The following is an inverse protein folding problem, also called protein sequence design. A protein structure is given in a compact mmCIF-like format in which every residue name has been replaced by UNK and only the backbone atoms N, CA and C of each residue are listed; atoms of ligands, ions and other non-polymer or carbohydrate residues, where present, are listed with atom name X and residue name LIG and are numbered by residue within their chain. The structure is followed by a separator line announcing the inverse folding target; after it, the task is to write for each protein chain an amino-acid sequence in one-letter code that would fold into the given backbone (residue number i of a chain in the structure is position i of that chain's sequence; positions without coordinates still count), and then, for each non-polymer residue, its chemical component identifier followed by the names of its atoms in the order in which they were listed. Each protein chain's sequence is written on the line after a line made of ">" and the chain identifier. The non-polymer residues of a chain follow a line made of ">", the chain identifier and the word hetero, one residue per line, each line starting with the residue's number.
data_IF_562315545369
#
_entry.id   IF_562315545369
#
_cell.length_a   1.000
_cell.length_b   1.000
_cell.length_c   1.000
_cell.angle_alpha   90.00
_cell.angle_beta   90.00
_cell.angle_gamma   90.00
#
_symmetry.space_group_name_H-M   'P 1'
#
loop_
_entity.id
_entity.type
_entity.pdbx_description
1 polymer ?
#
# COMPACT_ATOMS: atom_id res chain seq x y z
N UNK A 1 60.65 8.17 4.18
CA UNK A 1 58.78 7.92 4.43
C UNK A 1 58.49 8.66 4.71
N UNK A 2 57.97 9.66 3.67
CA UNK A 2 57.34 10.71 4.39
C UNK A 2 55.60 10.34 4.93
N UNK A 3 55.17 10.73 5.86
CA UNK A 3 53.68 10.31 6.15
C UNK A 3 52.41 10.92 5.22
N UNK A 4 51.63 9.82 5.01
CA UNK A 4 50.60 10.05 4.06
C UNK A 4 49.65 11.79 4.95
N UNK A 5 49.55 12.58 3.95
CA UNK A 5 48.91 13.63 4.79
C UNK A 5 47.24 13.41 4.81
N UNK A 6 46.87 13.87 5.87
CA UNK A 6 45.11 13.81 6.80
C UNK A 6 44.05 14.77 5.47
N UNK A 7 43.88 14.60 4.24
CA UNK A 7 42.80 14.89 3.47
C UNK A 7 41.41 14.07 3.67
N UNK A 8 40.86 14.79 5.04
CA UNK A 8 39.40 14.79 4.90
C UNK A 8 38.69 15.62 5.61
N UNK A 9 38.22 17.22 5.13
CA UNK A 9 37.21 17.85 5.33
C UNK A 9 35.81 17.62 5.50
N UNK A 10 35.20 18.24 6.31
CA UNK A 10 33.57 17.44 6.47
C UNK A 10 32.42 17.48 5.58
N UNK A 11 31.56 16.03 5.19
CA UNK A 11 30.47 17.03 5.50
C UNK A 11 29.51 16.35 6.83
N UNK A 12 28.66 17.56 7.44
CA UNK A 12 27.32 17.99 7.76
C UNK A 12 26.88 16.65 9.00
N UNK A 13 26.68 16.74 9.56
CA UNK A 13 25.16 15.66 10.40
C UNK A 13 23.87 16.43 9.94
N UNK A 14 23.45 14.82 9.71
CA UNK A 14 22.32 14.68 9.18
C UNK A 14 21.27 15.56 10.01
N UNK A 15 20.52 16.30 9.38
CA UNK A 15 19.12 17.11 10.03
C UNK A 15 17.78 15.89 10.45
N UNK A 16 18.22 14.96 12.06
CA UNK A 16 17.02 14.59 12.18
C UNK A 16 16.17 15.24 13.66
N UNK A 17 15.85 15.95 12.63
CA UNK A 17 14.47 17.06 13.24
C UNK A 17 13.76 16.58 13.26
N UNK A 18 13.68 15.15 14.27
CA UNK A 18 12.72 14.07 15.09
C UNK A 18 12.15 15.12 16.25
N UNK A 19 11.54 16.29 16.70
CA UNK A 19 11.51 17.03 17.64
C UNK A 19 10.26 17.86 17.44
N UNK A 20 8.78 17.40 17.66
CA UNK A 20 7.74 17.69 18.20
C UNK A 20 7.23 18.85 17.76
N UNK A 21 6.61 18.97 16.52
CA UNK A 21 5.37 20.06 16.56
C UNK A 21 3.83 20.01 16.21
N UNK A 22 3.84 20.13 17.57
CA UNK A 22 2.40 20.50 18.56
C UNK A 22 1.85 21.21 17.45
N UNK A 23 0.51 21.13 17.08
CA UNK A 23 -0.40 22.06 16.12
C UNK A 23 -1.30 23.16 17.01
N UNK A 24 -0.03 24.23 17.17
CA UNK A 24 -0.49 26.11 17.71
C UNK A 24 -1.22 26.81 16.34
N UNK A 25 -2.20 26.01 15.73
CA UNK A 25 -2.96 27.50 14.93
C UNK A 25 -2.64 28.83 16.24
N UNK A 26 -3.01 30.08 15.41
CA UNK A 26 -3.01 31.30 15.75
C UNK A 26 -1.67 32.05 15.70
N UNK A 27 -1.09 32.88 15.12
CA UNK A 27 -1.96 34.14 14.63
C UNK A 27 -1.53 34.71 13.72
N UNK A 28 -2.31 35.04 12.72
CA UNK A 28 -1.73 35.83 11.67
C UNK A 28 -2.65 36.28 10.26
N UNK A 29 -3.70 35.38 10.06
CA UNK A 29 -5.01 35.59 8.87
C UNK A 29 -5.67 36.27 9.01
N UNK A 30 -6.03 37.55 8.47
CA UNK A 30 -7.16 38.49 9.34
C UNK A 30 -8.40 37.47 8.66
N UNK A 31 -9.27 37.59 9.09
CA UNK A 31 -11.04 36.61 8.42
C UNK A 31 -11.59 37.65 7.54
N UNK A 32 -11.54 36.49 6.63
CA UNK A 32 -12.43 37.08 4.98
C UNK A 32 -13.70 37.93 5.51
N UNK A 33 -13.94 39.00 4.63
CA UNK A 33 -15.23 39.51 4.79
C UNK A 33 -16.44 38.36 4.70
N UNK A 34 -17.04 38.76 4.99
CA UNK A 34 -18.31 37.95 5.25
C UNK A 34 -18.80 38.49 3.98
N UNK A 35 -19.34 37.76 2.98
CA UNK A 35 -20.20 38.23 1.35
C UNK A 35 -21.29 38.03 1.87
N UNK A 36 -22.00 39.08 1.73
CA UNK A 36 -23.40 39.43 2.06
C UNK A 36 -24.50 38.48 1.17
N UNK A 37 -25.17 38.27 1.80
CA UNK A 37 -26.12 36.99 1.75
C UNK A 37 -26.66 37.08 0.12
N UNK A 38 -27.00 35.93 -0.72
CA UNK A 38 -27.63 35.79 -1.42
C UNK A 38 -28.28 34.64 -1.35
N UNK A 39 -29.68 34.64 -1.53
CA UNK A 39 -30.84 33.28 -1.10
C UNK A 39 -30.66 32.34 -1.71
N UNK A 40 -29.96 31.16 -1.41
CA UNK A 40 -29.89 29.21 -1.07
C UNK A 40 -31.17 29.00 -1.54
N UNK A 41 -31.54 29.46 -2.98
CA UNK A 41 -32.93 28.82 -3.31
C UNK A 41 -32.00 27.87 -4.32
N UNK A 42 -32.24 26.68 -4.12
CA UNK A 42 -31.71 25.46 -5.04
C UNK A 42 -31.59 24.00 -4.52
N UNK A 43 -32.21 23.27 -4.24
CA UNK A 43 -32.29 21.72 -3.60
C UNK A 43 -31.74 21.42 -5.48
N UNK A 44 -30.52 20.94 -5.30
CA UNK A 44 -30.12 19.98 -6.62
C UNK A 44 -29.89 18.98 -5.46
N UNK A 45 -30.46 17.92 -5.37
CA UNK A 45 -30.06 16.74 -4.98
C UNK A 45 -28.59 15.81 -5.90
N UNK A 46 -27.80 16.32 -5.61
CA UNK A 46 -26.74 15.88 -6.63
C UNK A 46 -26.60 14.18 -5.55
N UNK A 47 -26.75 13.45 -6.75
CA UNK A 47 -26.24 12.01 -6.12
C UNK A 47 -25.06 11.60 -6.58
N UNK A 48 -24.76 11.66 -5.44
CA UNK A 48 -23.86 10.86 -5.21
C UNK A 48 -22.93 9.73 -5.99
N UNK A 49 -22.46 10.22 -7.21
CA UNK A 49 -21.54 9.18 -8.02
C UNK A 49 -20.69 8.90 -7.44
N UNK A 50 -20.42 7.29 -6.78
CA UNK A 50 -19.39 7.01 -6.56
C UNK A 50 -18.43 6.71 -7.43
N UNK A 51 -17.11 6.65 -7.06
CA UNK A 51 -15.72 6.71 -8.13
C UNK A 51 -15.85 5.65 -9.07
N UNK A 52 -15.90 5.54 -10.17
CA UNK A 52 -16.13 5.12 -11.54
C UNK A 52 -15.13 3.74 -11.27
N UNK A 53 -15.55 2.54 -10.94
CA UNK A 53 -14.71 1.51 -12.19
C UNK A 53 -13.91 1.11 -11.17
N UNK A 54 -14.41 -0.14 -10.28
CA UNK A 54 -13.86 -0.84 -9.81
C UNK A 54 -13.86 -2.34 -10.66
N UNK A 55 -13.53 -2.24 -11.51
CA UNK A 55 -13.79 -3.50 -12.58
C UNK A 55 -13.27 -4.78 -11.97
N UNK A 56 -13.79 -5.71 -12.05
CA UNK A 56 -13.94 -6.82 -11.67
C UNK A 56 -12.24 -7.45 -11.24
N UNK A 57 -12.36 -7.32 -9.57
CA UNK A 57 -11.15 -7.84 -8.45
C UNK A 57 -10.45 -8.94 -9.52
N UNK A 58 -9.31 -8.84 -9.61
CA UNK A 58 -8.13 -9.74 -10.09
C UNK A 58 -8.82 -11.19 -9.05
N UNK A 59 -8.48 -12.20 -10.23
CA UNK A 59 -8.84 -13.38 -9.57
C UNK A 59 -7.11 -13.71 -8.50
N UNK A 60 -8.04 -14.33 -7.40
CA UNK A 60 -6.57 -14.28 -6.19
C UNK A 60 -6.98 -16.08 -5.52
N UNK A 61 -5.73 -16.44 -5.21
CA UNK A 61 -5.94 -17.40 -3.92
C UNK A 61 -5.27 -17.42 -2.80
N UNK A 62 -6.07 -17.70 -1.68
CA UNK A 62 -5.81 -17.38 0.10
C UNK A 62 -4.94 -18.83 0.24
N UNK A 63 -3.64 -18.83 0.60
CA UNK A 63 -2.78 -19.54 0.69
C UNK A 63 -2.26 -19.35 2.25
N UNK A 64 -2.44 -20.38 2.85
CA UNK A 64 -1.63 -20.28 4.61
C UNK A 64 -0.94 -21.41 4.46
N UNK A 65 0.53 -21.09 5.02
CA UNK A 65 2.14 -21.69 5.18
C UNK A 65 1.65 -21.91 6.33
N UNK A 66 1.53 -23.00 6.58
CA UNK A 66 2.31 -23.48 8.22
C UNK A 66 3.29 -23.28 8.24
N UNK A 67 4.50 -22.89 8.20
CA UNK A 67 5.35 -22.46 8.64
C UNK A 67 5.27 -20.82 9.30
N UNK A 68 5.16 -20.04 8.49
CA UNK A 68 4.93 -18.56 8.54
C UNK A 68 3.21 -18.25 9.79
N UNK A 69 2.49 -19.24 9.90
CA UNK A 69 1.17 -19.04 10.66
C UNK A 69 0.54 -18.02 9.91
N UNK A 70 0.00 -17.74 8.46
CA UNK A 70 -0.35 -16.26 8.15
C UNK A 70 -0.88 -16.78 6.39
N UNK A 71 -2.11 -16.50 6.46
CA UNK A 71 -2.40 -16.20 4.79
C UNK A 71 -1.35 -15.35 4.23
N UNK A 72 -1.69 -15.88 3.02
CA UNK A 72 -1.19 -15.29 1.67
C UNK A 72 -2.07 -14.80 0.32
N UNK A 73 -1.96 -13.49 -0.33
CA UNK A 73 -2.88 -13.64 -1.30
C UNK A 73 -2.14 -13.97 -2.70
N UNK A 74 -2.38 -14.64 -3.21
CA UNK A 74 -1.31 -15.25 -4.57
C UNK A 74 -2.64 -14.97 -5.58
N UNK A 75 -2.07 -14.06 -6.74
CA UNK A 75 -2.35 -14.01 -7.83
C UNK A 75 -2.25 -14.52 -9.15
N UNK A 76 -2.99 -15.04 -9.79
CA UNK A 76 -2.04 -15.54 -11.16
C UNK A 76 -1.07 -15.06 -12.07
N UNK A 77 -0.14 -15.38 -12.83
CA UNK A 77 0.60 -15.31 -13.62
C UNK A 77 -0.14 -14.60 -14.48
N UNK A 78 0.98 -13.79 -15.28
CA UNK A 78 0.21 -12.95 -16.43
C UNK A 78 -0.65 -14.25 -17.71
N UNK A 79 0.39 -15.14 -17.33
CA UNK A 79 -0.31 -16.19 -18.12
C UNK A 79 -1.52 -17.13 -18.06
N UNK A 80 -1.86 -17.12 -16.60
CA UNK A 80 -3.20 -17.56 -16.22
C UNK A 80 -3.37 -19.08 -15.93
N UNK A 81 -2.19 -19.36 -16.32
CA UNK A 81 -1.71 -20.84 -16.41
C UNK A 81 -1.47 -21.27 -14.81
N UNK A 82 -0.35 -20.53 -13.93
CA UNK A 82 -0.46 -21.00 -12.32
C UNK A 82 -0.50 -19.51 -12.05
N UNK A 83 -0.83 -20.18 -10.20
CA UNK A 83 -0.56 -19.12 -9.06
C UNK A 83 0.97 -19.39 -8.36
N UNK A 84 1.52 -18.87 -8.11
CA UNK A 84 2.80 -18.77 -8.14
C UNK A 84 2.95 -17.89 -6.19
N UNK A 85 3.25 -18.74 -5.25
CA UNK A 85 3.30 -18.50 -4.02
C UNK A 85 4.51 -18.23 -3.59
N UNK A 86 5.04 -17.76 -2.42
CA UNK A 86 6.59 -17.52 -1.92
C UNK A 86 6.27 -17.41 -0.49
N UNK A 87 6.77 -18.36 0.66
CA UNK A 87 6.64 -18.11 2.05
C UNK A 87 7.40 -17.13 2.64
N UNK A 88 6.80 -16.02 3.34
CA UNK A 88 7.65 -15.18 3.56
C UNK A 88 8.86 -15.33 4.70
N UNK A 89 8.58 -16.35 5.69
CA UNK A 89 9.28 -17.14 6.59
C UNK A 89 10.85 -17.65 6.19
N UNK A 90 10.39 -18.98 5.31
CA UNK A 90 11.09 -19.24 4.47
C UNK A 90 11.70 -19.63 3.49
N UNK A 91 10.94 -18.30 2.59
CA UNK A 91 11.07 -18.26 1.13
C UNK A 91 11.01 -19.57 0.23
N UNK A 92 10.46 -20.78 0.11
CA UNK A 92 9.69 -21.84 -0.40
C UNK A 92 8.80 -21.60 -1.27
N UNK A 93 9.23 -21.94 -2.43
CA UNK A 93 8.10 -21.57 -3.43
C UNK A 93 7.18 -22.53 -3.84
N UNK A 94 5.80 -22.20 -4.04
CA UNK A 94 4.75 -23.53 -4.00
C UNK A 94 3.62 -22.61 -5.38
N UNK A 95 3.80 -23.89 -6.64
CA UNK A 95 2.96 -23.61 -7.86
C UNK A 95 1.69 -24.23 -7.70
N UNK A 96 0.44 -23.71 -7.87
CA UNK A 96 -0.52 -24.10 -7.78
C UNK A 96 -1.06 -23.96 -9.78
N UNK A 97 -1.18 -25.25 -10.56
CA UNK A 97 -1.56 -24.76 -12.18
C UNK A 97 -3.01 -25.19 -11.75
N UNK A 98 -3.12 -24.18 -13.22
CA UNK A 98 -4.33 -23.96 -13.31
C UNK A 98 -4.79 -24.57 -14.69
N UNK A 99 -6.17 -25.60 -15.10
CA UNK A 99 -6.47 -26.93 -15.51
C UNK A 99 -7.63 -27.14 -15.61
N UNK A 100 -8.28 -27.50 -16.70
CA UNK A 100 -9.67 -28.13 -16.58
C UNK A 100 -10.04 -29.05 -15.28
N UNK A 101 -9.44 -29.66 -15.59
CA UNK A 101 -9.49 -30.98 -13.98
C UNK A 101 -8.91 -30.14 -12.73
N UNK A 102 -9.05 -28.91 -12.65
CA UNK A 102 -8.91 -27.77 -11.78
C UNK A 102 -10.14 -28.08 -10.41
N UNK A 103 -9.66 -27.84 -9.17
CA UNK A 103 -10.76 -27.21 -8.27
C UNK A 103 -11.21 -26.17 -8.10
N UNK A 104 -12.69 -25.43 -7.16
CA UNK A 104 -13.13 -24.56 -7.66
C UNK A 104 -12.78 -23.97 -6.05
N UNK A 105 -11.99 -24.90 -5.67
CA UNK A 105 -11.05 -23.95 -4.03
C UNK A 105 -10.16 -22.84 -4.32
N UNK A 106 -10.44 -22.19 -3.40
CA UNK A 106 -9.50 -20.87 -3.59
C UNK A 106 -8.95 -20.38 -2.10
N UNK A 107 -8.62 -21.72 -1.43
CA UNK A 107 -8.27 -21.97 -0.21
C UNK A 107 -6.83 -23.04 0.50
N UNK A 108 -6.25 -22.59 -0.18
CA UNK A 108 -5.50 -23.67 -0.13
C UNK A 108 -4.44 -23.89 1.45
N UNK A 109 -3.94 -25.24 2.17
CA UNK A 109 -2.89 -24.80 3.23
C UNK A 109 -2.03 -25.58 2.59
N UNK A 110 -0.95 -25.51 2.95
CA UNK A 110 0.54 -25.68 2.60
C UNK A 110 1.58 -25.73 3.92
N UNK A 111 2.22 -27.17 3.94
CA UNK A 111 3.44 -27.35 4.86
C UNK A 111 4.46 -26.86 3.93
N UNK A 112 5.19 -26.16 4.27
CA UNK A 112 6.45 -25.54 3.84
C UNK A 112 8.03 -25.62 4.05
#
# INVERSE_FOLDING_TARGET
>A
MPPPDPQHGPPSPRKDTFERSEPLYAHGVPPRPARAGAPIQGQAQGQAQGPPGAGPAAPFLQVWFKCAGQYRRVYKNRDGSAYEAICPLCAKSCTFRVGASGTSRRMFEVSC
#
